data_IF_904098852781
#
_entry.id   IF_904098852781
#
_cell.length_a   1.000
_cell.length_b   1.000
_cell.length_c   1.000
_cell.angle_alpha   90.00
_cell.angle_beta   90.00
_cell.angle_gamma   90.00
#
_symmetry.space_group_name_H-M   'P 1'
#
loop_
_entity.id
_entity.type
_entity.pdbx_description
1 polymer ?
#
# COMPACT_ATOMS: atom_id res chain seq x y z
N UNK A 1 24.48 38.61 -29.03
CA UNK A 1 23.30 39.65 -29.93
C UNK A 1 21.82 38.90 -29.14
N UNK A 2 20.96 40.06 -28.13
CA UNK A 2 20.19 39.49 -27.55
C UNK A 2 18.65 40.15 -28.56
N UNK A 3 18.16 38.95 -28.90
CA UNK A 3 16.76 39.26 -29.52
C UNK A 3 15.58 39.16 -28.20
N UNK A 4 14.63 39.84 -27.70
CA UNK A 4 13.69 40.14 -27.23
C UNK A 4 12.80 40.42 -28.17
N UNK A 5 11.60 38.94 -27.48
CA UNK A 5 10.21 39.44 -28.53
C UNK A 5 9.36 39.66 -27.36
N UNK A 6 8.49 40.82 -28.08
CA UNK A 6 7.64 41.50 -27.36
C UNK A 6 6.23 41.00 -27.53
N UNK A 7 5.05 41.31 -26.08
CA UNK A 7 4.19 40.35 -25.94
C UNK A 7 3.23 41.67 -26.36
N UNK A 8 2.25 40.54 -26.57
CA UNK A 8 0.92 41.37 -27.30
C UNK A 8 -0.06 41.24 -26.02
N UNK A 9 -0.50 42.06 -25.60
CA UNK A 9 -1.39 42.55 -24.94
C UNK A 9 -3.10 42.28 -25.67
N UNK A 10 -3.61 41.08 -25.63
CA UNK A 10 -5.07 41.76 -26.50
C UNK A 10 -6.11 41.38 -24.92
N UNK A 11 -7.02 42.51 -25.17
CA UNK A 11 -7.84 43.00 -24.10
C UNK A 11 -9.13 41.81 -24.40
N UNK A 12 -10.12 41.32 -23.89
CA UNK A 12 -10.84 40.22 -23.78
C UNK A 12 -11.96 40.76 -23.12
N UNK A 13 -12.96 41.53 -23.52
CA UNK A 13 -14.48 41.36 -22.49
C UNK A 13 -14.90 40.07 -21.52
N UNK A 14 -15.28 40.92 -20.58
CA UNK A 14 -15.81 40.28 -19.33
C UNK A 14 -17.49 39.80 -20.03
N UNK A 15 -17.70 38.85 -20.10
CA UNK A 15 -19.26 38.55 -19.86
C UNK A 15 -19.26 37.80 -18.58
N UNK A 16 -20.52 38.22 -17.37
CA UNK A 16 -20.33 37.47 -16.02
C UNK A 16 -21.87 36.68 -16.89
N UNK A 17 -21.01 35.36 -16.47
CA UNK A 17 -22.48 34.57 -16.68
C UNK A 17 -22.69 33.86 -15.14
N UNK A 18 -24.02 33.83 -14.55
CA UNK A 18 -24.00 34.06 -13.04
C UNK A 18 -24.49 32.06 -13.26
N UNK A 19 -23.00 31.69 -12.42
CA UNK A 19 -23.44 30.01 -12.58
C UNK A 19 -24.14 29.95 -10.65
N UNK A 20 -25.23 29.63 -11.12
CA UNK A 20 -26.22 29.06 -9.73
C UNK A 20 -24.90 27.78 -9.23
N UNK A 21 -24.95 28.00 -7.95
CA UNK A 21 -24.16 27.06 -7.22
C UNK A 21 -25.39 26.25 -6.66
N UNK A 22 -25.17 24.91 -7.72
CA UNK A 22 -26.34 23.59 -7.31
C UNK A 22 -25.40 23.05 -6.37
N UNK A 23 -25.59 23.32 -4.77
CA UNK A 23 -25.24 22.37 -3.65
C UNK A 23 -25.73 21.32 -4.30
N UNK A 24 -24.82 20.42 -5.01
CA UNK A 24 -24.86 18.43 -5.07
C UNK A 24 -24.38 17.64 -3.57
N UNK A 25 -25.99 17.51 -3.45
CA UNK A 25 -25.38 16.41 -2.27
C UNK A 25 -25.44 15.55 -2.86
N UNK A 26 -23.97 14.73 -2.26
CA UNK A 26 -23.31 13.95 -2.42
C UNK A 26 -24.54 12.57 -2.01
N UNK A 27 -24.74 11.45 -2.76
CA UNK A 27 -25.33 10.85 -2.38
C UNK A 27 -25.33 10.41 -1.26
N UNK A 28 -26.12 10.32 0.26
CA UNK A 28 -25.64 8.89 1.42
C UNK A 28 -25.49 7.74 0.49
N UNK A 29 -24.72 7.03 1.21
CA UNK A 29 -24.16 6.00 0.73
C UNK A 29 -25.33 4.76 1.58
N UNK A 30 -25.88 4.14 0.82
CA UNK A 30 -27.21 3.12 1.13
C UNK A 30 -26.00 2.09 2.10
N UNK A 31 -26.88 1.99 3.09
CA UNK A 31 -26.65 0.82 4.36
C UNK A 31 -26.08 -0.74 3.58
N UNK A 32 -25.08 -1.38 3.33
CA UNK A 32 -24.68 -2.25 2.84
C UNK A 32 -24.60 -3.77 3.57
N UNK A 33 -25.45 -4.71 3.54
CA UNK A 33 -25.35 -6.03 3.69
C UNK A 33 -24.62 -7.13 3.20
N UNK A 34 -24.04 -7.66 4.67
CA UNK A 34 -22.87 -8.87 3.91
C UNK A 34 -21.53 -8.97 5.30
N UNK A 35 -21.30 -9.90 5.07
CA UNK A 35 -19.87 -10.60 6.06
C UNK A 35 -18.87 -9.27 6.41
N UNK A 36 -18.27 -9.47 7.46
CA UNK A 36 -17.45 -8.53 7.42
C UNK A 36 -16.47 -9.59 7.89
N UNK A 37 -15.04 -9.10 7.17
CA UNK A 37 -14.15 -10.39 7.17
C UNK A 37 -12.88 -9.70 7.66
N UNK A 38 -12.04 -10.08 8.63
CA UNK A 38 -10.44 -10.00 9.14
C UNK A 38 -9.57 -10.88 8.97
N UNK A 39 -8.60 -10.78 10.31
CA UNK A 39 -7.82 -11.60 10.39
C UNK A 39 -7.65 -12.94 10.41
N UNK A 40 -6.81 -13.70 9.19
CA UNK A 40 -6.77 -15.50 9.07
C UNK A 40 -8.09 -15.30 7.91
N UNK A 41 -8.44 -14.81 7.43
CA UNK A 41 -9.66 -14.32 6.51
C UNK A 41 -11.29 -14.80 7.12
N UNK A 42 -11.41 -14.87 8.45
CA UNK A 42 -12.68 -15.55 9.21
C UNK A 42 -13.30 -14.04 9.35
N UNK A 43 -14.32 -14.34 9.47
CA UNK A 43 -15.74 -13.43 9.68
C UNK A 43 -15.66 -12.78 11.07
N UNK A 44 -16.42 -11.54 11.50
CA UNK A 44 -16.79 -11.12 12.63
C UNK A 44 -18.76 -12.30 12.81
N UNK A 45 -18.11 -12.52 14.03
CA UNK A 45 -19.26 -13.49 14.19
C UNK A 45 -20.05 -13.46 15.33
N UNK A 46 -21.73 -13.40 15.60
CA UNK A 46 -22.45 -12.93 17.17
C UNK A 46 -22.66 -14.31 17.49
N UNK A 47 -21.33 -14.74 18.61
CA UNK A 47 -21.89 -16.00 19.18
C UNK A 47 -23.46 -16.88 19.34
N UNK A 48 -23.29 -17.47 18.94
CA UNK A 48 -24.61 -19.02 18.35
C UNK A 48 -25.71 -18.35 18.31
N UNK A 49 -25.16 -17.22 17.49
CA UNK A 49 -26.30 -16.47 17.03
C UNK A 49 -27.18 -15.99 17.82
N UNK A 50 -27.05 -15.86 18.77
CA UNK A 50 -27.59 -15.04 20.48
C UNK A 50 -28.48 -13.93 19.73
N UNK A 51 -29.77 -13.58 20.31
CA UNK A 51 -29.97 -11.90 20.06
C UNK A 51 -30.15 -11.48 21.32
N UNK A 52 -29.90 -11.91 22.46
CA UNK A 52 -29.92 -11.29 24.10
C UNK A 52 -28.62 -10.54 23.78
N UNK A 53 -29.75 -8.64 24.68
CA UNK A 53 -28.24 -7.71 24.86
C UNK A 53 -26.96 -8.83 25.56
N UNK A 54 -25.96 -8.48 24.98
CA UNK A 54 -24.69 -8.82 25.84
C UNK A 54 -23.91 -9.93 25.45
N UNK A 55 -24.96 -10.77 24.00
CA UNK A 55 -24.61 -11.65 23.41
C UNK A 55 -23.33 -11.29 22.64
N UNK A 56 -22.15 -12.46 22.83
CA UNK A 56 -20.46 -12.36 22.28
C UNK A 56 -20.31 -11.63 21.29
N UNK A 57 -19.28 -10.89 20.67
CA UNK A 57 -19.03 -11.18 19.26
C UNK A 57 -17.30 -11.45 19.01
N UNK A 58 -17.27 -12.42 18.09
CA UNK A 58 -16.76 -13.39 17.94
C UNK A 58 -15.78 -13.10 16.44
N UNK A 59 -14.75 -13.94 16.54
CA UNK A 59 -13.60 -14.36 15.07
C UNK A 59 -14.75 -15.55 15.03
N UNK A 60 -14.81 -15.92 13.95
CA UNK A 60 -15.43 -17.06 13.32
C UNK A 60 -15.28 -17.50 12.08
N UNK A 61 -14.89 -19.17 11.73
CA UNK A 61 -14.55 -19.30 10.41
C UNK A 61 -16.35 -18.85 9.36
N UNK A 62 -15.98 -18.89 8.12
CA UNK A 62 -17.34 -17.90 7.27
C UNK A 62 -18.18 -18.97 7.11
N UNK A 63 -19.47 -18.42 7.47
CA UNK A 63 -19.93 -20.09 7.38
C UNK A 63 -21.87 -19.52 6.56
N UNK A 64 -21.62 -18.28 6.45
CA UNK A 64 -22.87 -17.63 5.46
C UNK A 64 -23.91 -17.49 6.44
N UNK A 65 -24.48 -17.56 7.56
CA UNK A 65 -25.44 -17.72 8.62
C UNK A 65 -25.64 -16.22 8.62
N UNK A 66 -26.95 -16.11 9.70
CA UNK A 66 -27.21 -14.66 9.52
C UNK A 66 -26.62 -13.93 11.41
N UNK A 67 -25.75 -14.98 11.82
CA UNK A 67 -24.54 -14.40 12.82
C UNK A 67 -23.36 -13.72 12.23
N UNK A 68 -23.10 -13.93 11.15
CA UNK A 68 -22.37 -13.11 10.19
C UNK A 68 -22.70 -12.12 8.85
N UNK A 69 -24.01 -12.19 8.72
CA UNK A 69 -24.81 -10.83 8.30
C UNK A 69 -25.00 -9.46 8.72
N UNK A 70 -23.87 -8.68 8.25
CA UNK A 70 -23.87 -7.42 8.80
C UNK A 70 -24.37 -6.63 8.23
N UNK A 71 -24.81 -5.09 8.78
CA UNK A 71 -25.24 -4.08 7.91
C UNK A 71 -24.52 -2.78 8.28
N UNK A 72 -23.43 -2.15 7.30
CA UNK A 72 -22.64 -1.28 7.71
C UNK A 72 -22.55 0.09 6.79
N UNK A 73 -22.48 1.09 7.22
CA UNK A 73 -22.60 2.66 6.22
C UNK A 73 -24.03 2.80 6.61
N UNK A 74 -24.39 2.65 7.63
CA UNK A 74 -26.14 3.49 8.52
C UNK A 74 -25.63 4.72 8.76
N UNK A 75 -26.53 5.28 7.94
CA UNK A 75 -26.69 7.19 8.40
C UNK A 75 -26.45 7.21 10.15
N UNK A 76 -26.50 6.74 10.75
CA UNK A 76 -26.28 6.84 12.11
C UNK A 76 -25.15 6.40 12.61
N UNK A 77 -24.26 5.87 11.92
CA UNK A 77 -23.16 5.14 11.92
C UNK A 77 -22.78 3.83 12.97
N UNK A 78 -23.96 3.16 12.96
CA UNK A 78 -24.59 2.09 13.74
C UNK A 78 -23.48 0.75 12.52
N UNK A 79 -23.13 -0.82 13.17
CA UNK A 79 -22.77 -2.02 12.55
C UNK A 79 -23.93 -2.62 13.26
N UNK A 80 -24.71 -3.48 12.03
CA UNK A 80 -25.91 -4.26 12.87
C UNK A 80 -25.68 -5.74 12.24
N UNK A 81 -26.47 -6.16 13.35
CA UNK A 81 -26.62 -7.86 12.89
C UNK A 81 -28.04 -7.59 13.61
N UNK A 82 -28.73 -9.51 13.34
CA UNK A 82 -29.72 -10.08 14.00
C UNK A 82 -31.07 -8.91 14.62
N UNK A 83 -30.73 -7.80 14.17
CA UNK A 83 -31.57 -6.47 14.50
C UNK A 83 -31.13 -5.46 15.70
N UNK A 84 -29.89 -6.19 16.11
CA UNK A 84 -28.92 -5.32 17.26
C UNK A 84 -27.77 -4.54 17.01
N UNK A 85 -26.91 -3.92 17.27
CA UNK A 85 -25.98 -2.99 17.22
C UNK A 85 -24.76 -3.75 17.82
N UNK A 86 -23.48 -3.60 16.94
CA UNK A 86 -22.22 -4.01 17.72
C UNK A 86 -21.72 -3.20 18.39
N UNK A 87 -21.52 -3.19 19.67
CA UNK A 87 -21.22 -2.46 21.00
C UNK A 87 -20.09 -2.19 21.74
N UNK A 88 -19.42 -1.60 22.26
CA UNK A 88 -18.55 -1.69 23.24
C UNK A 88 -18.94 -2.06 24.45
N UNK A 89 -18.85 -2.85 25.45
CA UNK A 89 -19.58 -3.50 26.76
C UNK A 89 -19.29 -2.19 27.92
N UNK A 90 -20.13 -1.57 28.25
CA UNK A 90 -20.36 -0.79 29.17
C UNK A 90 -20.21 0.31 28.71
N UNK A 91 -20.41 0.60 27.60
CA UNK A 91 -19.31 2.01 26.48
C UNK A 91 -18.07 2.74 27.16
N UNK A 92 -17.13 1.48 27.63
CA UNK A 92 -15.29 1.38 27.87
C UNK A 92 -14.82 2.02 26.75
N UNK A 93 -13.71 3.01 27.12
CA UNK A 93 -12.88 3.58 26.38
C UNK A 93 -11.41 3.19 26.94
N UNK A 94 -11.27 1.95 27.38
CA UNK A 94 -10.06 1.24 27.69
C UNK A 94 -9.52 0.29 26.79
N UNK A 95 -8.36 0.10 26.84
CA UNK A 95 -7.98 -0.90 25.80
C UNK A 95 -8.31 -2.64 26.58
N UNK A 96 -8.74 -3.24 25.80
CA UNK A 96 -9.15 -4.73 25.93
C UNK A 96 -10.56 -5.26 25.80
N UNK A 97 -11.59 -3.80 26.11
CA UNK A 97 -12.93 -3.98 26.38
C UNK A 97 -13.44 -5.06 25.42
N UNK A 98 -14.93 -5.21 25.88
CA UNK A 98 -14.74 -6.68 24.37
C UNK A 98 -16.30 -5.83 24.06
N UNK A 99 -15.81 -6.37 22.72
CA UNK A 99 -17.31 -6.01 22.01
C UNK A 99 -18.94 -6.70 22.29
N UNK A 100 -20.23 -6.78 22.10
CA UNK A 100 -21.14 -7.38 22.02
C UNK A 100 -22.20 -6.83 21.35
N UNK A 101 -22.97 -7.83 21.29
CA UNK A 101 -24.33 -7.73 20.63
C UNK A 101 -25.29 -6.98 21.62
N UNK A 102 -26.00 -5.78 21.14
CA UNK A 102 -26.73 -4.85 22.20
C UNK A 102 -28.14 -4.66 21.45
N UNK A 103 -29.11 -3.63 22.07
CA UNK A 103 -30.24 -3.17 21.16
C UNK A 103 -29.70 -1.33 20.76
N UNK A 104 -29.71 -1.31 19.79
CA UNK A 104 -29.09 -0.33 19.44
C UNK A 104 -30.04 0.74 19.79
N UNK A 105 -29.17 2.04 20.80
CA UNK A 105 -29.03 2.85 21.46
C UNK A 105 -29.04 4.28 20.78
N UNK A 106 -27.66 4.23 19.94
CA UNK A 106 -27.02 5.78 19.19
C UNK A 106 -26.35 6.29 20.37
N UNK A 107 -25.43 5.70 21.26
CA UNK A 107 -24.47 5.84 21.86
C UNK A 107 -23.36 5.91 21.46
N UNK A 108 -22.12 6.19 21.34
CA UNK A 108 -21.00 6.24 21.25
C UNK A 108 -20.18 5.14 20.85
N UNK A 109 -20.72 4.29 22.24
CA UNK A 109 -20.78 2.72 21.86
C UNK A 109 -20.83 2.10 20.82
N UNK A 110 -21.81 2.75 20.08
CA UNK A 110 -22.46 1.77 18.97
C UNK A 110 -21.91 2.29 17.68
N UNK A 111 -21.46 3.60 17.33
CA UNK A 111 -21.14 3.94 16.26
C UNK A 111 -19.87 4.10 15.92
N UNK A 112 -19.46 3.70 14.77
CA UNK A 112 -18.57 2.91 13.77
C UNK A 112 -18.06 3.55 12.33
N UNK A 113 -16.92 4.20 12.33
CA UNK A 113 -16.54 4.39 11.55
C UNK A 113 -15.16 3.66 10.71
N UNK A 114 -15.75 3.56 9.15
CA UNK A 114 -13.98 2.96 8.53
C UNK A 114 -13.28 3.94 7.86
N UNK A 115 -11.84 3.62 8.58
CA UNK A 115 -11.18 4.26 8.20
C UNK A 115 -9.49 3.55 8.30
N UNK A 116 -8.84 3.80 6.56
CA UNK A 116 -7.97 2.59 6.60
C UNK A 116 -7.79 1.64 6.87
N UNK A 117 -9.34 0.34 6.61
CA UNK A 117 -9.19 -0.45 6.66
C UNK A 117 -9.64 -0.93 8.29
N UNK A 118 -9.62 -0.50 9.04
CA UNK A 118 -9.79 -0.14 10.49
C UNK A 118 -11.46 0.41 10.53
N UNK A 119 -12.27 -0.66 11.66
CA UNK A 119 -13.34 0.06 11.71
C UNK A 119 -13.21 0.63 13.49
N UNK A 120 -13.05 1.86 13.42
CA UNK A 120 -13.18 2.60 14.58
C UNK A 120 -14.20 3.24 15.66
N UNK A 121 -14.21 2.74 16.47
CA UNK A 121 -15.42 2.76 17.39
C UNK A 121 -14.69 4.85 17.82
N UNK A 122 -16.37 5.39 17.08
CA UNK A 122 -16.28 6.91 17.68
C UNK A 122 -16.44 7.70 19.13
N UNK A 123 -16.87 6.54 20.18
CA UNK A 123 -17.19 7.21 21.39
C UNK A 123 -15.74 6.59 22.32
N UNK A 124 -14.82 5.57 21.48
CA UNK A 124 -13.62 5.41 22.50
C UNK A 124 -12.35 6.09 21.30
N UNK A 125 -12.64 6.40 20.20
CA UNK A 125 -11.22 6.53 19.19
C UNK A 125 -10.38 4.97 18.96
N UNK A 126 -10.77 4.05 19.61
CA UNK A 126 -10.23 2.70 18.89
C UNK A 126 -10.85 1.96 17.77
N UNK A 127 -9.75 1.25 17.72
CA UNK A 127 -10.27 0.18 16.43
C UNK A 127 -10.51 -1.21 17.10
N UNK A 128 -11.72 -2.18 16.36
CA UNK A 128 -12.11 -3.03 16.55
C UNK A 128 -10.67 -3.99 16.55
N UNK A 129 -10.57 -4.89 17.11
CA UNK A 129 -9.24 -5.72 17.26
C UNK A 129 -9.52 -6.94 18.06
N UNK A 130 -8.87 -8.06 17.12
CA UNK A 130 -8.82 -9.84 17.14
C UNK A 130 -7.97 -9.66 18.46
N UNK A 131 -8.58 -10.17 19.76
CA UNK A 131 -7.56 -10.79 20.90
C UNK A 131 -6.57 -11.58 20.93
N UNK A 132 -5.61 -10.95 21.39
CA UNK A 132 -4.16 -11.58 21.00
C UNK A 132 -3.94 -12.08 20.10
N UNK A 133 -4.19 -11.30 19.05
CA UNK A 133 -3.93 -11.66 17.32
C UNK A 133 -4.19 -13.11 17.13
N UNK A 134 -5.11 -14.48 17.52
CA UNK A 134 -5.89 -14.99 17.72
C UNK A 134 -6.56 -15.28 16.48
N UNK A 135 -6.29 -16.57 15.78
CA UNK A 135 -7.63 -16.57 14.66
C UNK A 135 -8.11 -17.96 14.45
N UNK A 136 -7.99 -18.61 15.94
CA UNK A 136 -8.77 -19.38 16.85
C UNK A 136 -10.07 -19.40 16.30
N UNK A 137 -11.37 -20.36 16.24
CA UNK A 137 -12.70 -20.02 16.54
C UNK A 137 -12.92 -19.92 17.37
N UNK A 138 -13.90 -18.63 18.13
CA UNK A 138 -14.73 -18.04 19.25
C UNK A 138 -13.09 -16.94 19.96
N UNK A 139 -12.48 -16.62 19.21
CA UNK A 139 -11.76 -15.49 19.48
C UNK A 139 -12.44 -14.32 19.73
N UNK A 140 -12.59 -13.66 20.97
CA UNK A 140 -13.53 -12.35 21.47
C UNK A 140 -12.75 -11.09 20.75
N UNK A 141 -13.39 -10.52 20.16
CA UNK A 141 -13.09 -9.31 19.31
C UNK A 141 -13.39 -7.78 20.84
N UNK A 142 -12.72 -6.98 20.89
CA UNK A 142 -12.62 -6.18 21.56
C UNK A 142 -12.40 -4.65 21.23
N UNK A 143 -12.08 -3.54 21.63
CA UNK A 143 -11.41 -2.43 21.08
C UNK A 143 -10.05 -2.00 21.56
N UNK A 144 -9.36 -1.70 20.45
CA UNK A 144 -7.79 -1.73 21.24
C UNK A 144 -7.43 0.06 20.36
N UNK A 145 -5.87 0.59 21.14
CA UNK A 145 -5.20 1.44 20.52
C UNK A 145 -5.09 1.26 19.03
N UNK A 146 -5.40 1.77 17.65
CA UNK A 146 -4.99 1.84 16.78
C UNK A 146 -4.09 1.51 16.20
N UNK A 147 -3.36 0.50 16.02
CA UNK A 147 -2.15 0.28 15.52
C UNK A 147 -1.95 0.23 14.07
N UNK A 148 -3.21 0.03 13.39
CA UNK A 148 -3.07 -0.76 11.96
C UNK A 148 -2.57 -2.02 11.83
N UNK A 149 -2.16 -2.87 12.72
CA UNK A 149 -2.03 -4.26 12.60
C UNK A 149 -3.16 -5.53 12.05
N UNK A 150 -2.63 -6.45 11.48
CA UNK A 150 -3.65 -7.31 11.04
C UNK A 150 -4.80 -8.13 11.73
N UNK A 151 -4.86 -7.51 12.95
CA UNK A 151 -5.98 -8.04 13.74
C UNK A 151 -7.01 -7.17 13.91
N UNK A 152 -6.44 -5.69 13.29
CA UNK A 152 -7.09 -4.28 13.04
C UNK A 152 -7.76 -4.48 11.39
N UNK A 153 -7.56 -4.89 10.95
CA UNK A 153 -7.83 -4.92 9.36
C UNK A 153 -9.37 -5.56 9.10
N UNK A 154 -10.72 -4.74 8.55
CA UNK A 154 -11.67 -4.99 8.48
C UNK A 154 -12.32 -5.14 6.82
N UNK A 155 -12.43 -6.14 6.18
CA UNK A 155 -13.40 -6.08 5.16
C UNK A 155 -14.39 -6.10 5.47
N UNK A 156 -15.52 -4.29 4.98
CA UNK A 156 -16.84 -4.14 5.47
C UNK A 156 -17.80 -4.27 4.08
N UNK A 157 -18.83 -4.69 4.73
CA UNK A 157 -19.87 -5.04 3.29
C UNK A 157 -20.04 -3.46 3.29
N UNK A 158 -20.12 -3.14 1.91
CA UNK A 158 -20.61 -1.73 0.87
C UNK A 158 -19.70 -0.64 1.51
N UNK A 159 -18.60 -0.96 1.94
CA UNK A 159 -17.05 -0.04 1.98
C UNK A 159 -16.45 -0.33 0.81
N UNK A 160 -16.65 0.92 -0.03
CA UNK A 160 -16.03 0.92 -1.35
C UNK A 160 -14.57 -0.58 -1.41
N UNK A 161 -14.75 -1.48 -1.09
CA UNK A 161 -13.92 -2.62 -1.78
C UNK A 161 -14.58 -3.14 -2.90
N UNK A 162 -14.06 -3.37 -3.82
CA UNK A 162 -14.87 -3.67 -4.90
C UNK A 162 -16.22 -5.33 -4.58
N UNK A 163 -17.02 -4.94 -5.49
CA UNK A 163 -17.90 -5.74 -5.13
C UNK A 163 -17.55 -7.24 -5.69
N UNK A 164 -17.76 -8.13 -5.40
CA UNK A 164 -17.10 -9.47 -6.07
C UNK A 164 -17.79 -9.60 -7.89
N UNK A 165 -16.90 -8.90 -8.57
CA UNK A 165 -16.91 -9.59 -9.90
C UNK A 165 -16.34 -11.09 -9.89
N UNK A 166 -17.04 -12.09 -11.26
CA UNK A 166 -16.90 -13.22 -10.98
C UNK A 166 -15.58 -14.02 -10.14
N UNK A 167 -15.75 -14.57 -8.96
CA UNK A 167 -14.65 -14.91 -8.53
C UNK A 167 -13.08 -15.46 -8.70
N UNK A 168 -12.47 -13.84 -8.71
CA UNK A 168 -10.93 -13.99 -8.60
C UNK A 168 -10.45 -15.41 -7.59
N UNK A 169 -9.70 -16.28 -7.69
CA UNK A 169 -8.71 -17.26 -7.06
C UNK A 169 -8.24 -16.61 -6.05
N UNK A 170 -8.34 -16.57 -4.75
CA UNK A 170 -7.66 -15.70 -3.70
C UNK A 170 -6.30 -16.34 -3.73
N UNK A 171 -5.70 -15.29 -4.61
CA UNK A 171 -4.02 -15.65 -4.13
C UNK A 171 -3.85 -14.13 -2.92
N UNK A 172 -2.85 -14.86 -2.24
CA UNK A 172 -1.87 -13.44 -1.09
C UNK A 172 -1.98 -12.35 -1.87
N UNK A 173 -2.36 -11.63 -1.30
CA UNK A 173 -2.06 -10.13 -1.96
C UNK A 173 -0.22 -10.04 -2.00
N UNK A 174 0.08 -8.41 -2.63
CA UNK A 174 1.67 -8.50 -2.56
C UNK A 174 2.51 -8.35 -0.92
N UNK A 175 1.79 -7.43 -0.21
CA UNK A 175 1.82 -7.44 1.19
C UNK A 175 1.43 -8.76 2.28
N UNK A 176 1.78 -10.03 1.66
CA UNK A 176 1.72 -10.62 2.29
C UNK A 176 3.59 -11.11 2.70
N UNK A 177 3.70 -11.37 3.43
CA UNK A 177 5.36 -11.41 3.84
C UNK A 177 5.97 -12.25 3.00
N UNK A 178 5.50 -13.49 2.46
CA UNK A 178 6.24 -14.10 1.67
C UNK A 178 6.18 -13.70 0.13
N UNK A 179 5.12 -13.26 -0.01
CA UNK A 179 5.05 -12.69 -1.65
C UNK A 179 5.74 -11.06 -1.71
N UNK A 180 5.93 -10.37 -0.19
CA UNK A 180 6.45 -9.46 -0.51
C UNK A 180 8.31 -9.96 -0.62
N UNK A 181 8.94 -10.60 -0.05
CA UNK A 181 9.97 -11.40 -0.23
C UNK A 181 10.55 -11.61 -1.56
N UNK A 182 9.63 -12.25 -2.41
CA UNK A 182 9.38 -12.84 -3.80
C UNK A 182 9.23 -11.28 -4.90
N UNK A 183 8.74 -10.44 -4.32
CA UNK A 183 9.15 -9.32 -5.02
C UNK A 183 10.13 -8.22 -4.77
N UNK A 184 10.68 -7.91 -3.53
CA UNK A 184 12.09 -7.69 -3.56
C UNK A 184 13.13 -8.71 -4.02
N UNK A 185 13.05 -9.87 -4.06
CA UNK A 185 13.83 -10.73 -4.86
C UNK A 185 13.79 -10.10 -6.65
N UNK A 186 12.78 -10.21 -6.77
CA UNK A 186 12.38 -9.25 -8.57
C UNK A 186 13.18 -8.42 -8.92
N UNK A 187 12.80 -7.47 -7.83
CA UNK A 187 13.11 -5.45 -7.95
C UNK A 187 15.04 -5.68 -7.89
N UNK A 188 15.43 -6.87 -6.93
CA UNK A 188 16.87 -6.72 -6.87
C UNK A 188 17.46 -7.89 -8.29
N UNK A 189 16.76 -8.78 -8.53
CA UNK A 189 17.46 -9.26 -9.96
C UNK A 189 17.48 -8.01 -10.87
N UNK A 190 16.71 -6.91 -10.89
CA UNK A 190 16.58 -5.92 -11.93
C UNK A 190 17.42 -4.68 -11.33
N UNK A 191 17.41 -4.60 -10.34
CA UNK A 191 18.63 -3.12 -9.78
C UNK A 191 19.86 -3.47 -9.60
N UNK A 192 20.16 -4.95 -9.26
CA UNK A 192 21.29 -4.81 -8.35
C UNK A 192 21.64 -6.70 -9.31
N UNK A 193 20.81 -7.06 -10.16
CA UNK A 193 21.67 -8.52 -10.59
C UNK A 193 22.16 -9.64 -9.49
N UNK A 194 20.77 -9.72 -9.02
CA UNK A 194 21.08 -10.76 -7.65
C UNK A 194 19.69 -10.74 -7.01
N UNK A 195 19.54 -11.95 -6.48
CA UNK A 195 18.02 -12.36 -5.85
C UNK A 195 18.27 -12.00 -4.16
N UNK A 196 19.63 -11.93 -3.63
CA UNK A 196 20.05 -11.10 -2.37
C UNK A 196 19.40 -9.81 -2.07
N UNK A 197 18.55 -9.30 -2.23
CA UNK A 197 18.18 -7.99 -1.77
C UNK A 197 18.61 -8.11 -0.47
N UNK A 198 18.87 -8.12 0.58
CA UNK A 198 19.44 -8.31 1.87
C UNK A 198 20.99 -8.02 1.98
N UNK A 199 21.80 -8.38 1.19
CA UNK A 199 23.29 -8.29 0.45
C UNK A 199 23.36 -6.28 0.65
N UNK A 200 22.18 -5.58 -0.32
CA UNK A 200 22.21 -4.54 -0.73
C UNK A 200 21.85 -3.13 0.42
N UNK A 201 22.05 -3.62 1.53
CA UNK A 201 21.81 -2.59 2.84
C UNK A 201 23.12 -2.00 2.81
N UNK A 202 24.29 -2.21 2.56
CA UNK A 202 25.16 -1.90 2.43
C UNK A 202 25.93 -1.39 1.37
N UNK A 203 25.14 -1.60 0.21
CA UNK A 203 26.08 -1.25 -1.46
C UNK A 203 25.77 0.77 -0.79
N UNK A 204 26.66 0.76 -1.57
CA UNK A 204 27.14 2.57 -2.04
C UNK A 204 27.93 2.95 -2.62
N UNK A 205 27.47 3.48 -3.82
CA UNK A 205 28.51 3.85 -4.96
C UNK A 205 27.86 5.53 -5.61
N UNK A 206 29.06 5.81 -6.18
CA UNK A 206 28.17 7.13 -7.34
C UNK A 206 28.61 6.43 -8.79
N UNK A 207 27.27 6.14 -9.36
CA UNK A 207 27.25 5.51 -10.44
C UNK A 207 27.78 6.16 -11.78
N UNK A 208 27.97 7.30 -11.25
CA UNK A 208 28.10 8.76 -12.65
C UNK A 208 26.50 9.07 -13.08
N UNK A 209 25.69 9.12 -12.75
CA UNK A 209 24.19 9.30 -13.65
C UNK A 209 23.61 10.64 -12.65
N UNK A 210 24.76 11.28 -12.41
CA UNK A 210 24.24 13.06 -11.73
C UNK A 210 23.56 12.98 -10.75
N UNK A 211 23.30 11.80 -9.85
CA UNK A 211 22.66 12.06 -8.46
C UNK A 211 23.92 11.43 -7.52
N UNK A 212 24.60 12.27 -7.72
CA UNK A 212 25.49 11.39 -6.17
C UNK A 212 25.54 10.24 -6.13
N UNK A 213 26.01 9.87 -4.93
CA UNK A 213 26.12 8.46 -4.24
C UNK A 213 24.53 7.71 -4.33
N UNK A 214 24.28 6.45 -5.17
CA UNK A 214 23.24 5.82 -4.96
C UNK A 214 23.71 5.03 -3.97
N UNK A 215 22.91 4.13 -2.79
CA UNK A 215 22.60 3.45 -2.02
C UNK A 215 21.54 2.55 -1.38
N UNK A 216 21.71 1.54 -0.62
CA UNK A 216 20.99 0.88 0.01
C UNK A 216 20.18 -0.27 -1.16
N UNK A 217 18.96 -0.78 -0.61
CA UNK A 217 18.21 -1.90 -0.62
C UNK A 217 17.29 -1.48 -2.04
N UNK A 218 17.00 -0.30 -2.38
CA UNK A 218 16.36 0.87 -3.59
C UNK A 218 17.12 2.08 -4.39
N UNK A 219 18.21 1.83 -3.92
CA UNK A 219 19.62 3.24 -4.90
C UNK A 219 18.77 4.74 -4.17
N UNK A 220 19.17 4.35 -3.15
CA UNK A 220 18.81 6.05 -2.13
C UNK A 220 19.67 7.24 -2.86
N UNK A 221 19.51 8.45 -3.36
CA UNK A 221 20.55 8.96 -3.94
C UNK A 221 20.68 10.07 -3.21
N UNK A 222 22.13 10.72 -2.56
CA UNK A 222 22.78 11.62 -1.86
C UNK A 222 21.62 13.22 -2.50
N UNK A 223 21.81 13.09 -4.05
CA UNK A 223 21.01 14.27 -4.83
C UNK A 223 20.25 14.51 -4.69
N UNK A 224 18.97 13.00 -4.32
CA UNK A 224 17.39 13.77 -4.97
C UNK A 224 16.67 13.66 -3.77
N UNK A 225 17.22 13.89 -2.21
CA UNK A 225 16.31 14.00 -1.10
C UNK A 225 15.85 12.86 -0.27
N UNK A 226 16.16 11.46 -1.22
CA UNK A 226 15.45 10.72 -0.16
C UNK A 226 16.26 10.02 0.49
N UNK A 227 17.64 9.68 0.35
CA UNK A 227 18.80 9.33 1.34
C UNK A 227 18.65 10.53 2.29
N UNK A 228 18.80 11.68 2.49
CA UNK A 228 18.62 12.72 3.54
C UNK A 228 17.26 12.25 4.07
N UNK A 229 16.32 11.66 3.45
CA UNK A 229 15.24 11.35 4.20
C UNK A 229 15.31 10.25 5.15
N UNK A 230 15.49 8.71 4.72
CA UNK A 230 16.35 8.14 5.22
C UNK A 230 16.79 8.27 6.87
N UNK A 231 18.17 9.08 6.13
CA UNK A 231 19.03 9.03 7.48
C UNK A 231 18.75 10.23 8.32
N UNK A 232 17.46 11.28 8.21
CA UNK A 232 16.52 11.75 8.82
C UNK A 232 16.20 10.80 10.03
N UNK A 233 14.92 10.19 9.00
CA UNK A 233 14.68 8.76 9.85
C UNK A 233 15.01 7.80 10.87
N UNK A 234 16.12 7.10 10.21
CA UNK A 234 17.24 6.66 11.24
C UNK A 234 17.63 7.31 12.43
N UNK A 235 17.90 8.27 12.33
CA UNK A 235 18.57 9.83 13.49
C UNK A 235 17.69 9.85 14.17
N UNK A 236 16.26 9.74 13.86
CA UNK A 236 15.22 10.07 14.63
C UNK A 236 14.76 8.63 15.75
N UNK A 237 15.04 7.63 15.10
CA UNK A 237 15.13 6.37 16.18
C UNK A 237 16.17 5.85 16.99
N UNK A 238 16.96 6.43 16.31
CA UNK A 238 18.62 6.01 16.70
C UNK A 238 19.72 7.13 16.97
N UNK A 239 19.07 8.60 17.95
CA UNK A 239 19.65 10.09 18.02
C UNK A 239 21.07 9.17 18.12
N UNK A 240 22.26 9.79 17.26
CA UNK A 240 23.86 9.87 17.81
C UNK A 240 24.44 8.55 17.29
N UNK A 241 23.41 7.79 16.21
CA UNK A 241 23.97 6.93 15.16
C UNK A 241 25.60 7.76 14.40
N UNK A 242 25.94 6.67 13.41
CA UNK A 242 27.48 7.23 12.86
C UNK A 242 26.28 8.22 11.35
N UNK A 243 25.78 7.93 10.90
CA UNK A 243 25.26 8.66 10.04
C UNK A 243 24.69 9.94 9.78
N UNK A 244 23.96 10.42 11.27
CA UNK A 244 23.69 11.27 12.27
C UNK A 244 24.10 12.57 11.94
N UNK A 245 26.19 12.60 11.76
CA UNK A 245 26.97 13.28 11.90
C UNK A 245 26.85 13.80 9.67
N UNK A 246 26.71 13.15 9.22
CA UNK A 246 26.11 13.83 7.57
C UNK A 246 25.25 14.33 7.18
N UNK A 247 23.92 14.56 8.63
CA UNK A 247 22.64 15.43 8.15
C UNK A 247 23.14 16.89 7.30
N UNK A 248 24.03 17.60 8.05
CA UNK A 248 24.06 18.93 7.50
C UNK A 248 24.77 18.56 6.09
N UNK A 249 26.11 17.78 5.59
CA UNK A 249 26.35 17.91 4.16
C UNK A 249 25.17 16.80 3.03
N UNK A 250 24.12 16.06 3.79
CA UNK A 250 23.02 15.56 3.13
C UNK A 250 22.32 16.76 2.65
N UNK A 251 21.82 17.59 3.33
CA UNK A 251 21.16 18.23 3.04
C UNK A 251 21.68 19.58 2.14
N UNK A 252 23.11 19.94 1.86
CA UNK A 252 23.78 20.87 1.34
C UNK A 252 24.04 20.32 0.02
N UNK A 253 24.01 18.97 0.00
CA UNK A 253 24.21 18.18 -1.75
C UNK A 253 23.14 17.83 -2.20
N UNK A 254 21.78 18.19 -1.72
CA UNK A 254 20.43 17.78 -2.29
C UNK A 254 20.45 18.60 -3.52
N UNK A 255 19.63 18.32 -4.74
CA UNK A 255 19.60 18.72 -5.98
C UNK A 255 20.90 18.67 -6.88
N UNK A 256 21.98 18.33 -5.88
CA UNK A 256 23.46 18.20 -6.80
C UNK A 256 23.93 16.42 -7.00
N UNK A 257 24.72 16.33 -7.99
CA UNK A 257 25.78 15.35 -8.17
C UNK A 257 26.79 15.50 -7.16
N UNK A 258 26.79 16.68 -6.23
CA UNK A 258 28.05 16.87 -5.35
C UNK A 258 28.35 15.81 -4.27
N UNK A 259 29.36 15.34 -3.92
CA UNK A 259 30.17 14.73 -2.71
C UNK A 259 30.38 15.61 -1.67
N UNK A 260 30.45 16.94 -1.48
CA UNK A 260 30.98 17.80 -0.67
C UNK A 260 30.73 18.06 0.67
N UNK A 261 31.64 17.31 1.86
CA UNK A 261 31.00 16.91 3.07
C UNK A 261 30.55 15.17 3.50
N UNK A 262 29.99 15.30 2.13
CA UNK A 262 30.30 13.34 2.73
C UNK A 262 31.48 12.46 2.35
N UNK A 263 32.42 12.89 1.56
CA UNK A 263 33.82 12.24 1.08
C UNK A 263 34.76 12.67 2.54
N UNK A 264 35.87 12.04 2.72
CA UNK A 264 35.70 10.38 1.73
C UNK A 264 35.17 9.39 3.33
N UNK A 265 34.63 9.50 3.94
CA UNK A 265 33.61 8.72 5.04
C UNK A 265 32.68 7.79 5.31
N UNK A 266 31.92 8.68 4.29
CA UNK A 266 30.27 8.77 4.40
C UNK A 266 29.89 7.12 3.63
N UNK A 267 30.81 6.24 2.77
CA UNK A 267 30.50 5.12 1.81
C UNK A 267 30.87 4.01 2.85
N UNK A 268 31.74 4.64 3.85
CA UNK A 268 32.80 3.68 5.04
C UNK A 268 31.42 3.40 6.29
N UNK A 269 31.23 4.68 6.35
CA UNK A 269 30.50 4.77 7.39
C UNK A 269 28.65 4.06 7.32
N UNK A 270 28.14 4.72 5.87
CA UNK A 270 27.27 3.64 5.74
C UNK A 270 27.30 2.59 5.79
N UNK A 271 28.12 1.84 5.05
CA UNK A 271 28.72 0.37 5.29
C UNK A 271 28.50 0.03 6.85
N UNK A 272 28.99 0.41 7.56
CA UNK A 272 28.74 0.48 8.80
C UNK A 272 27.56 0.35 9.73
N UNK A 273 26.88 1.14 9.07
CA UNK A 273 25.30 1.36 9.31
C UNK A 273 24.26 0.19 9.39
N UNK A 274 24.45 -0.31 7.96
CA UNK A 274 24.18 -1.06 7.40
C UNK A 274 24.13 -2.44 8.17
N UNK A 275 25.07 -2.35 8.99
CA UNK A 275 25.00 -3.70 10.07
C UNK A 275 23.98 -3.60 11.58
N UNK A 276 23.62 -2.20 11.20
CA UNK A 276 22.36 -1.98 12.64
C UNK A 276 21.27 -2.44 11.94
N UNK A 277 20.56 -3.46 12.85
CA UNK A 277 19.04 -3.63 12.43
C UNK A 277 17.84 -2.36 12.44
N UNK A 278 18.40 -1.46 13.38
CA UNK A 278 17.04 -0.19 13.26
C UNK A 278 17.68 0.14 11.86
N UNK A 279 19.09 0.53 11.33
CA UNK A 279 19.29 1.29 10.09
C UNK A 279 18.51 0.43 9.14
N UNK A 280 18.37 -0.97 9.01
CA UNK A 280 18.11 -2.00 8.01
C UNK A 280 16.48 -1.92 7.71
N UNK A 281 16.03 -1.51 9.17
CA UNK A 281 14.38 -1.54 9.59
C UNK A 281 13.96 -0.11 8.74
N UNK A 282 15.00 0.57 8.75
CA UNK A 282 14.70 2.20 8.40
C UNK A 282 14.10 2.33 7.03
N UNK A 283 15.72 1.77 6.18
CA UNK A 283 15.68 1.22 4.94
C UNK A 283 14.64 0.66 4.25
N UNK A 284 13.88 -0.20 4.87
CA UNK A 284 12.58 -0.90 4.71
C UNK A 284 11.30 -0.14 4.35
N UNK A 285 11.16 0.64 5.97
CA UNK A 285 10.26 1.87 5.93
C UNK A 285 9.81 2.72 5.20
N UNK A 286 10.92 3.45 4.69
CA UNK A 286 11.15 4.28 3.92
C UNK A 286 10.91 3.92 2.20
N UNK A 287 10.96 2.76 1.61
CA UNK A 287 11.06 1.50 0.54
C UNK A 287 9.60 1.95 0.82
N UNK A 288 9.07 0.85 1.53
CA UNK A 288 7.62 1.09 1.87
C UNK A 288 6.79 1.96 2.23
N UNK A 289 7.31 2.82 2.08
CA UNK A 289 6.13 4.76 2.58
C UNK A 289 6.65 5.41 1.16
N UNK A 290 7.47 4.84 0.51
CA UNK A 290 7.55 5.88 -0.74
C UNK A 290 6.43 4.91 -2.19
N UNK A 291 7.50 3.95 -2.16
CA UNK A 291 7.40 2.61 -3.47
C UNK A 291 5.90 1.44 -2.98
N UNK A 292 6.12 0.98 -1.80
CA UNK A 292 5.65 -0.57 -1.86
C UNK A 292 4.13 -0.06 -1.44
N UNK A 293 4.00 0.24 -0.44
CA UNK A 293 2.36 0.14 -0.05
C UNK A 293 1.73 1.56 -0.69
N UNK A 294 2.18 2.44 -1.19
CA UNK A 294 1.19 3.19 -2.19
C UNK A 294 0.60 2.23 -3.64
N UNK A 295 1.49 1.59 -4.33
CA UNK A 295 1.43 0.75 -5.04
C UNK A 295 0.48 -0.32 -5.24
N UNK A 296 0.80 -0.81 -3.76
CA UNK A 296 0.42 -2.04 -3.26
C UNK A 296 -1.33 -1.56 -3.12
N UNK A 297 -1.62 -0.58 -2.29
CA UNK A 297 -3.00 0.09 -2.76
C UNK A 297 -3.62 0.50 -3.80
N UNK A 298 -2.61 1.03 -4.62
CA UNK A 298 -3.42 1.07 -6.38
C UNK A 298 -4.04 -0.17 -6.59
N UNK A 299 -2.82 -1.15 -6.78
CA UNK A 299 -3.17 -2.66 -7.30
C UNK A 299 -4.64 -3.24 -6.20
N UNK A 300 -4.59 -2.98 -5.32
CA UNK A 300 -5.87 -3.81 -4.87
C UNK A 300 -6.92 -2.63 -4.91
N UNK A 301 -6.89 -1.37 -5.14
CA UNK A 301 -7.93 -0.68 -5.99
C UNK A 301 -8.52 -0.42 -7.13
N UNK A 302 -8.01 -1.29 -7.93
CA UNK A 302 -7.76 -1.55 -9.26
C UNK A 302 -8.29 -3.29 -8.78
N UNK A 303 -8.38 -3.73 -8.14
CA UNK A 303 -8.57 -5.45 -8.10
C UNK A 303 -7.40 -6.42 -8.44
N UNK A 304 -5.99 -5.58 -9.15
CA UNK A 304 -5.49 -6.94 -9.38
C UNK A 304 -4.68 -7.38 -8.29
N UNK A 305 -4.07 -8.79 -8.55
CA UNK A 305 -3.54 -9.94 -7.68
C UNK A 305 -2.22 -9.47 -7.77
N UNK A 306 -1.33 -10.47 -7.11
CA UNK A 306 0.29 -10.40 -6.57
C UNK A 306 0.70 -9.54 -7.61
N UNK A 307 0.74 -10.28 -9.05
CA UNK A 307 1.10 -9.71 -10.08
C UNK A 307 0.92 -8.68 -10.39
N UNK A 308 0.09 -8.28 -10.39
CA UNK A 308 -0.26 -6.69 -10.90
C UNK A 308 0.08 -5.59 -9.57
N UNK A 309 0.16 -5.81 -8.52
CA UNK A 309 0.31 -4.97 -7.46
C UNK A 309 2.03 -4.53 -7.57
N UNK A 310 2.81 -6.09 -7.99
CA UNK A 310 4.31 -6.31 -8.19
C UNK A 310 4.68 -5.57 -9.64
N UNK A 311 3.64 -5.02 -10.77
CA UNK A 311 4.17 -4.23 -11.58
C UNK A 311 4.19 -3.27 -11.27
N UNK A 312 2.73 -2.30 -10.73
CA UNK A 312 3.07 -1.03 -10.27
C UNK A 312 3.95 -0.63 -9.06
N UNK A 313 4.71 -1.77 -8.11
CA UNK A 313 5.18 -1.42 -7.27
C UNK A 313 6.77 -1.31 -8.22
N UNK A 314 7.20 -2.17 -9.36
CA UNK A 314 8.70 -2.49 -9.81
C UNK A 314 8.37 -1.16 -10.65
N UNK A 315 7.11 -0.91 -11.47
CA UNK A 315 6.91 0.50 -11.94
C UNK A 315 7.18 1.97 -11.47
N UNK A 316 6.92 2.06 -9.71
CA UNK A 316 7.30 3.62 -9.07
C UNK A 316 8.93 2.50 -8.55
N UNK A 317 9.38 1.98 -8.52
CA UNK A 317 11.03 1.73 -8.15
C UNK A 317 11.87 2.45 -9.19
N UNK A 318 11.54 2.23 -10.55
CA UNK A 318 11.95 2.79 -11.80
C UNK A 318 11.76 3.90 -12.30
N UNK A 319 10.44 4.54 -12.12
CA UNK A 319 9.71 5.75 -12.86
C UNK A 319 9.62 6.55 -11.70
N UNK A 320 9.73 6.31 -10.07
CA UNK A 320 9.12 7.06 -9.32
C UNK A 320 7.40 6.76 -9.56
N UNK A 321 7.18 7.00 -8.00
CA UNK A 321 5.04 6.59 -7.93
C UNK A 321 4.55 7.70 -8.67
N UNK A 322 5.13 8.84 -8.84
CA UNK A 322 3.89 9.47 -10.14
C UNK A 322 4.26 9.25 -11.73
N UNK A 323 5.42 8.52 -11.64
CA UNK A 323 5.75 8.12 -12.56
C UNK A 323 4.80 6.68 -13.26
N UNK A 324 4.73 6.04 -12.27
CA UNK A 324 3.81 4.66 -11.91
C UNK A 324 2.52 5.09 -12.23
N UNK A 325 1.59 6.24 -11.64
CA UNK A 325 0.65 6.63 -11.94
C UNK A 325 -0.11 7.14 -13.16
N UNK A 326 1.13 7.63 -14.18
CA UNK A 326 1.23 8.23 -15.40
C UNK A 326 0.86 7.57 -16.26
N UNK A 327 1.64 5.86 -15.85
CA UNK A 327 1.92 4.63 -16.74
C UNK A 327 -0.01 4.05 -16.77
N UNK A 328 -0.61 3.52 -15.39
CA UNK A 328 -1.47 3.49 -15.13
C UNK A 328 -2.85 4.24 -15.93
N UNK A 329 -2.55 5.60 -15.09
CA UNK A 329 -3.15 6.52 -16.36
C UNK A 329 -3.45 6.11 -17.60
N UNK A 330 -2.32 6.08 -18.60
CA UNK A 330 -2.70 6.15 -20.02
C UNK A 330 -3.26 4.65 -20.40
N UNK A 331 -2.73 3.42 -19.13
CA UNK A 331 -3.69 1.94 -19.36
C UNK A 331 -4.80 2.57 -19.28
N UNK A 332 -5.44 2.87 -18.33
CA UNK A 332 -7.13 3.09 -18.07
C UNK A 332 -7.57 4.12 -19.12
N UNK A 333 -7.23 4.36 -20.40
CA UNK A 333 -7.72 4.48 -21.69
C UNK A 333 -7.99 3.60 -22.28
N UNK A 334 -6.87 2.56 -22.59
CA UNK A 334 -6.63 1.32 -22.98
C UNK A 334 -7.83 0.02 -22.38
N UNK A 335 -7.93 -0.01 -21.22
CA UNK A 335 -8.72 -1.04 -20.69
C UNK A 335 -8.96 -0.59 -19.26
N UNK A 336 -10.04 -1.44 -19.13
CA UNK A 336 -10.62 -1.31 -17.69
C UNK A 336 -9.69 -2.57 -17.04
N UNK A 337 -9.55 -1.93 -15.22
CA UNK A 337 -8.86 -3.04 -14.29
C UNK A 337 -10.41 -4.04 -13.82
N UNK A 338 -9.95 -4.81 -13.17
CA UNK A 338 -10.73 -5.49 -12.26
C UNK A 338 -12.18 -5.45 -11.62
N UNK A 339 -11.32 -4.17 -11.04
CA UNK A 339 -12.89 -3.65 -10.09
C UNK A 339 -13.54 -2.66 -11.07
N UNK A 340 -13.37 -2.49 -11.98
CA UNK A 340 -14.00 -2.34 -12.82
C UNK A 340 -15.01 -2.71 -14.15
N UNK A 341 -14.46 -3.96 -13.63
CA UNK A 341 -15.32 -5.34 -14.61
C UNK A 341 -14.56 -5.26 -15.84
N UNK A 342 -13.27 -5.18 -15.87
CA UNK A 342 -12.01 -5.81 -17.08
C UNK A 342 -11.73 -6.93 -17.07
N UNK A 343 -10.93 -7.41 -17.50
CA UNK A 343 -10.46 -8.50 -17.31
C UNK A 343 -8.93 -8.30 -17.24
N UNK A 344 -8.59 -8.78 -15.87
CA UNK A 344 -7.17 -8.81 -15.03
C UNK A 344 -5.69 -8.97 -16.62
N UNK A 345 -6.08 -9.83 -17.28
CA UNK A 345 -5.17 -9.89 -17.99
C UNK A 345 -4.60 -9.05 -19.57
N UNK A 346 -6.04 -8.79 -19.78
CA UNK A 346 -5.96 -7.45 -20.83
C UNK A 346 -5.62 -6.34 -20.09
N UNK A 347 -5.86 -5.96 -18.55
CA UNK A 347 -5.19 -4.96 -18.01
C UNK A 347 -4.06 -4.64 -17.76
N UNK A 348 -3.81 -6.16 -16.97
CA UNK A 348 -1.72 -6.00 -16.75
C UNK A 348 -1.15 -5.78 -18.18
N UNK A 349 -1.73 -6.48 -19.50
CA UNK A 349 -0.96 -6.47 -21.58
C UNK A 349 -1.48 -4.67 -21.66
N UNK A 350 -2.17 -4.28 -20.97
CA UNK A 350 -1.97 -2.58 -21.56
C UNK A 350 -1.53 -1.56 -20.60
N UNK A 351 -1.61 -2.05 -18.81
CA UNK A 351 -0.36 -1.32 -18.62
C UNK A 351 1.13 -1.60 -18.63
N UNK A 352 1.56 -3.08 -19.15
CA UNK A 352 2.44 -3.40 -19.07
C UNK A 352 3.35 -2.82 -20.80
N UNK A 353 2.54 -2.40 -21.79
CA UNK A 353 3.02 -2.31 -23.03
C UNK A 353 2.76 -0.41 -22.66
N UNK A 354 2.31 0.25 -21.72
CA UNK A 354 2.62 1.19 -21.73
C UNK A 354 3.85 2.05 -20.46
N UNK A 355 4.29 0.90 -19.73
CA UNK A 355 5.19 0.64 -18.92
C UNK A 355 6.61 0.79 -20.06
N UNK A 356 6.50 0.08 -21.35
CA UNK A 356 7.42 -0.14 -21.97
C UNK A 356 7.54 0.91 -22.72
N UNK A 357 6.78 1.40 -23.38
CA UNK A 357 6.42 2.43 -24.09
C UNK A 357 7.27 3.89 -23.04
N UNK A 358 7.39 3.88 -21.86
CA UNK A 358 8.07 4.61 -21.01
C UNK A 358 9.03 4.66 -21.19
N UNK A 359 9.55 3.33 -20.78
CA UNK A 359 11.13 3.07 -20.91
C UNK A 359 12.19 3.24 -21.81
N UNK A 360 11.52 3.08 -22.93
CA UNK A 360 12.17 3.62 -24.57
C UNK A 360 12.00 4.47 -24.49
N UNK A 361 11.76 6.06 -23.83
CA UNK A 361 11.95 7.10 -23.93
C UNK A 361 13.27 7.36 -22.97
N UNK A 362 13.97 6.96 -22.62
CA UNK A 362 15.25 6.92 -21.66
C UNK A 362 16.33 6.00 -22.22
N UNK A 363 17.37 6.29 -22.69
CA UNK A 363 18.20 5.50 -23.16
C UNK A 363 18.63 4.33 -22.37
N UNK A 364 18.91 5.18 -20.94
CA UNK A 364 19.34 4.18 -19.74
C UNK A 364 18.54 2.99 -19.27
N UNK A 365 17.01 3.11 -19.82
CA UNK A 365 16.14 2.50 -19.03
C UNK A 365 15.38 1.50 -20.81
N UNK A 366 16.17 2.05 -21.54
CA UNK A 366 15.62 1.35 -22.84
C UNK A 366 15.62 -0.79 -22.87
N UNK A 367 16.49 -1.21 -22.04
CA UNK A 367 16.45 -2.83 -21.96
C UNK A 367 14.82 -3.25 -21.54
N UNK A 368 13.95 -3.07 -22.08
CA UNK A 368 12.90 -3.62 -21.62
C UNK A 368 12.43 -5.39 -20.56
N UNK A 369 13.35 -6.11 -20.60
CA UNK A 369 13.74 -7.76 -19.90
C UNK A 369 13.02 -7.68 -18.61
N UNK A 370 12.72 -6.58 -17.87
CA UNK A 370 12.83 -6.79 -16.72
C UNK A 370 11.05 -6.98 -16.47
N UNK A 371 10.30 -6.63 -18.00
CA UNK A 371 8.93 -6.75 -17.99
C UNK A 371 8.54 -7.67 -19.38
N UNK A 372 9.28 -7.88 -20.06
CA UNK A 372 9.00 -8.78 -21.31
C UNK A 372 9.58 -10.17 -21.03
N UNK A 373 10.61 -10.07 -20.35
CA UNK A 373 11.26 -11.56 -20.14
C UNK A 373 11.37 -11.81 -18.42
N UNK A 374 10.77 -11.34 -17.50
CA UNK A 374 9.87 -11.54 -16.32
C UNK A 374 8.31 -11.39 -16.31
N UNK A 375 8.08 -9.99 -16.08
CA UNK A 375 6.61 -10.07 -15.88
C UNK A 375 5.69 -10.45 -16.72
N UNK A 376 5.74 -10.11 -18.06
CA UNK A 376 4.63 -10.82 -19.16
C UNK A 376 5.23 -12.81 -19.04
N UNK A 377 6.16 -13.21 -19.35
CA UNK A 377 6.46 -14.47 -18.72
C UNK A 377 5.33 -14.96 -17.68
N UNK A 378 5.14 -14.28 -16.81
CA UNK A 378 4.16 -14.90 -15.73
C UNK A 378 2.98 -14.74 -15.78
N UNK A 379 2.73 -13.56 -16.41
CA UNK A 379 1.33 -12.89 -17.07
C UNK A 379 1.04 -14.10 -18.07
N UNK A 380 1.51 -14.50 -19.04
CA UNK A 380 0.99 -15.23 -19.94
C UNK A 380 1.07 -16.97 -19.63
N UNK A 381 1.80 -17.13 -18.36
CA UNK A 381 1.67 -18.56 -17.63
C UNK A 381 0.80 -18.29 -17.18
N UNK A 382 -0.29 -16.87 -16.12
CA UNK A 382 -1.67 -17.26 -15.91
C UNK A 382 -0.63 -17.43 -14.70
N UNK A 383 0.11 -16.83 -13.81
CA UNK A 383 0.81 -16.87 -12.55
C UNK A 383 0.38 -15.34 -12.19
N UNK A 384 -0.62 -14.91 -12.07
CA UNK A 384 -1.20 -13.75 -11.24
C UNK A 384 -0.71 -13.77 -9.96
N UNK A 385 -0.50 -15.11 -9.18
CA UNK A 385 -0.25 -14.63 -7.99
C UNK A 385 1.23 -14.92 -7.47
N UNK A 386 2.05 -14.66 -8.29
CA UNK A 386 3.59 -14.91 -7.96
C UNK A 386 4.10 -16.17 -7.64
N UNK A 387 3.29 -17.08 -7.43
CA UNK A 387 3.58 -18.11 -7.21
C UNK A 387 4.87 -19.18 -7.85
N UNK A 388 5.37 -19.34 -6.59
CA UNK A 388 7.28 -20.19 -6.95
C UNK A 388 6.58 -21.33 -7.22
N UNK A 389 7.46 -22.06 -8.23
CA UNK A 389 9.37 -21.66 -8.44
C UNK A 389 8.39 -20.33 -9.49
N UNK A 390 9.24 -19.31 -9.53
CA UNK A 390 9.25 -18.35 -10.63
C UNK A 390 10.60 -18.69 -11.40
N UNK A 391 10.63 -18.88 -12.78
CA UNK A 391 12.01 -18.88 -13.67
C UNK A 391 11.52 -17.39 -14.76
N UNK A 392 12.91 -16.69 -14.98
CA UNK A 392 12.40 -15.76 -15.59
C UNK A 392 14.19 -15.46 -16.07
N UNK A 393 14.14 -13.82 -17.05
CA UNK A 393 15.31 -13.48 -17.35
C UNK A 393 15.29 -11.63 -17.30
N UNK A 394 16.20 -11.37 -16.71
CA UNK A 394 16.28 -10.20 -16.81
C UNK A 394 18.08 -9.75 -17.17
N UNK A 395 18.35 -8.76 -18.27
CA UNK A 395 19.38 -8.21 -18.57
C UNK A 395 20.22 -9.48 -19.46
N UNK A 396 19.28 -10.34 -20.11
CA UNK A 396 20.17 -11.61 -20.14
C UNK A 396 20.33 -12.60 -19.67
N UNK A 397 20.85 -12.89 -17.70
CA UNK A 397 20.34 -13.65 -16.57
C UNK A 397 19.51 -14.19 -16.37
N UNK A 398 19.80 -15.26 -16.18
CA UNK A 398 18.36 -16.23 -15.69
C UNK A 398 18.31 -16.34 -14.54
N UNK A 399 17.18 -16.19 -13.47
CA UNK A 399 17.06 -16.64 -12.23
C UNK A 399 15.78 -17.37 -12.06
N UNK A 400 15.78 -17.86 -10.56
CA UNK A 400 14.93 -18.74 -10.11
C UNK A 400 14.80 -18.49 -8.66
N UNK A 401 13.29 -17.88 -8.45
CA UNK A 401 12.70 -17.71 -6.86
C UNK A 401 11.84 -19.27 -6.32
N UNK A 402 12.24 -20.18 -5.29
CA UNK A 402 12.18 -20.77 -5.17
C UNK A 402 12.14 -22.32 -5.68
#
# INVERSE_FOLDING_TARGET
MIRKRTVAQLSGVLLLSAAALGHGLLPASAAAAGTITGLGGKCVDVASAGTANGTPVQLWECNGTAAQAWTTGNTDGSVRALGKCLDVTAASTADGAKVQLYDCNGTGAQRWTASNGALVNTGSGKCLDVTDRSTADGTRLQIWSCAGTANQRWNLPGGGGPTPGPSTPAGSPLDDPAKKDVAMQLVSAAENSSLDWRAQFSYIEDIGDGRGYTAGIIGFCSGTGDMLELVEAYARTKPGNVLAGYLSALRAVDGTDSHAGLDPYFPRDWRAAAADPVFRAAQEAERDRVYFNPSVRDGKTDGVRALGQFAYYDAAVMHGYEGMRSIRSRALARAKPPAQGGDERVWLHAFLDERVAEMRKEPAHSDTSRVDTAQRVFLNNGNFNLDTPLVFAVYGDQYRIG
#
